data_IF_573978420858
#
_entry.id   IF_573978420858
#
_cell.length_a   1.000
_cell.length_b   1.000
_cell.length_c   1.000
_cell.angle_alpha   90.00
_cell.angle_beta   90.00
_cell.angle_gamma   90.00
#
_symmetry.space_group_name_H-M   'P 1'
#
loop_
_entity.id
_entity.type
_entity.pdbx_description
1 polymer ?
#
# COMPACT_ATOMS: atom_id res chain seq x y z
N UNK A 1 9.71 -2.13 -26.99
CA UNK A 1 10.56 -1.72 -25.73
C UNK A 1 11.57 -1.04 -25.93
N UNK A 2 11.64 0.32 -25.79
CA UNK A 2 12.58 1.09 -25.77
C UNK A 2 13.96 1.35 -24.65
N UNK A 3 15.05 0.81 -24.79
CA UNK A 3 15.98 0.77 -23.48
C UNK A 3 17.18 1.54 -23.58
N UNK A 4 17.24 2.57 -22.77
CA UNK A 4 18.74 3.25 -23.28
C UNK A 4 20.12 2.48 -22.61
N UNK A 5 19.78 1.76 -21.82
CA UNK A 5 20.72 0.81 -20.91
C UNK A 5 20.94 -0.84 -21.65
N UNK A 6 22.01 -1.54 -21.14
CA UNK A 6 22.24 -2.91 -21.61
C UNK A 6 21.42 -3.86 -21.00
N UNK A 7 20.78 -3.37 -19.87
CA UNK A 7 19.80 -4.14 -19.29
C UNK A 7 18.57 -3.95 -19.06
N UNK A 8 17.02 -4.72 -19.17
CA UNK A 8 16.20 -4.42 -18.83
C UNK A 8 15.75 -4.00 -17.64
N UNK A 9 14.28 -3.26 -17.04
CA UNK A 9 13.90 -3.15 -15.86
C UNK A 9 13.72 -2.42 -14.87
N UNK A 10 14.08 -0.76 -15.65
CA UNK A 10 14.43 0.18 -15.02
C UNK A 10 14.65 0.28 -13.39
N UNK A 11 13.92 0.31 -12.60
CA UNK A 11 14.27 0.82 -11.08
C UNK A 11 13.96 -0.97 -10.13
N UNK A 12 13.54 -1.68 -11.21
CA UNK A 12 12.83 -3.01 -10.67
C UNK A 12 14.69 -3.76 -10.97
N UNK A 13 15.69 -3.21 -12.11
CA UNK A 13 16.69 -4.20 -12.20
C UNK A 13 17.69 -4.34 -11.05
N UNK A 14 17.87 -5.67 -10.82
CA UNK A 14 19.03 -6.13 -9.77
C UNK A 14 20.66 -5.96 -10.73
N UNK A 15 21.08 -5.45 -9.77
CA UNK A 15 22.81 -5.18 -10.29
C UNK A 15 23.54 -5.68 -9.14
N UNK A 16 24.36 -6.20 -9.27
CA UNK A 16 25.95 -6.43 -8.59
C UNK A 16 26.58 -5.54 -7.78
N UNK A 17 26.02 -4.96 -6.36
CA UNK A 17 26.53 -3.70 -6.10
C UNK A 17 27.82 -3.81 -5.24
N UNK A 18 28.25 -5.12 -5.07
CA UNK A 18 29.84 -5.92 -4.66
C UNK A 18 29.78 -7.06 -5.42
N UNK A 19 31.14 -7.72 -5.49
CA UNK A 19 31.36 -8.71 -5.69
C UNK A 19 30.90 -10.12 -5.19
N UNK A 20 29.99 -10.80 -6.10
CA UNK A 20 28.91 -11.78 -5.41
C UNK A 20 27.88 -11.26 -4.58
N UNK A 21 27.66 -10.30 -4.43
CA UNK A 21 26.31 -9.80 -3.76
C UNK A 21 25.60 -8.90 -4.73
N UNK A 22 23.97 -9.03 -5.11
CA UNK A 22 23.19 -8.85 -5.85
C UNK A 22 22.09 -8.08 -5.20
N UNK A 23 21.55 -7.13 -5.65
CA UNK A 23 20.89 -6.55 -5.14
C UNK A 23 19.29 -5.85 -5.79
N UNK A 24 18.40 -5.81 -6.04
CA UNK A 24 17.28 -4.74 -6.70
C UNK A 24 17.68 -3.39 -6.00
N UNK A 25 18.08 -2.38 -7.42
CA UNK A 25 18.32 -0.78 -7.11
C UNK A 25 17.41 -0.57 -6.19
N UNK A 26 16.10 -0.44 -6.47
CA UNK A 26 14.85 0.07 -5.98
C UNK A 26 13.72 -0.75 -5.41
N UNK A 27 13.66 -2.25 -6.23
CA UNK A 27 12.60 -2.33 -5.84
C UNK A 27 12.66 -3.65 -4.94
N UNK A 28 12.96 -3.55 -3.48
CA UNK A 28 12.97 -4.47 -2.59
C UNK A 28 12.32 -5.56 -1.91
N UNK A 29 10.99 -5.11 -2.37
CA UNK A 29 9.59 -5.49 -1.88
C UNK A 29 8.87 -6.16 -3.43
N UNK A 30 8.21 -7.31 -3.34
CA UNK A 30 7.15 -7.34 -4.50
C UNK A 30 5.77 -7.11 -4.23
N UNK A 31 5.33 -5.94 -3.66
CA UNK A 31 3.70 -5.58 -3.50
C UNK A 31 3.09 -5.57 -4.35
N UNK A 32 3.22 -4.70 -5.50
CA UNK A 32 2.17 -4.10 -6.58
C UNK A 32 2.01 -5.39 -7.74
N UNK A 33 2.85 -5.93 -8.00
CA UNK A 33 2.82 -7.31 -8.82
C UNK A 33 1.42 -7.86 -9.15
N UNK A 34 0.69 -7.29 -9.87
CA UNK A 34 -0.82 -8.03 -10.35
C UNK A 34 -0.84 -9.21 -10.52
N UNK A 35 -1.47 -10.30 -9.73
CA UNK A 35 -1.66 -11.66 -9.70
C UNK A 35 -2.32 -12.04 -11.74
N UNK A 36 -2.97 -10.76 -12.26
CA UNK A 36 -2.73 -10.68 -14.15
C UNK A 36 -1.74 -10.69 -14.69
N UNK A 37 -0.87 -10.39 -14.34
CA UNK A 37 0.03 -9.94 -15.11
C UNK A 37 1.20 -11.45 -14.94
N UNK A 38 0.92 -12.07 -13.39
CA UNK A 38 1.90 -13.06 -13.22
C UNK A 38 1.62 -14.37 -13.83
N UNK A 39 -0.19 -14.39 -14.58
CA UNK A 39 -0.54 -15.35 -15.10
C UNK A 39 -0.73 -14.80 -16.50
N UNK A 40 -0.68 -14.13 -17.12
CA UNK A 40 -0.82 -13.89 -18.83
C UNK A 40 0.47 -13.82 -19.15
N UNK A 41 1.93 -13.32 -18.09
CA UNK A 41 3.00 -13.88 -18.64
C UNK A 41 3.73 -15.01 -18.23
N UNK A 42 3.02 -15.65 -17.54
CA UNK A 42 3.16 -17.25 -17.23
C UNK A 42 4.49 -17.16 -16.31
N UNK A 43 4.56 -16.17 -15.41
CA UNK A 43 6.40 -15.76 -14.83
C UNK A 43 6.59 -17.13 -13.77
N UNK A 44 5.78 -17.55 -13.35
CA UNK A 44 6.36 -18.93 -12.50
C UNK A 44 7.11 -19.80 -13.34
N UNK A 45 6.06 -20.22 -14.76
CA UNK A 45 7.14 -21.08 -15.71
C UNK A 45 8.39 -20.52 -16.48
N UNK A 46 9.13 -19.41 -15.85
CA UNK A 46 10.10 -18.27 -16.19
C UNK A 46 10.68 -17.88 -15.13
N UNK A 47 10.65 -18.86 -13.93
CA UNK A 47 11.22 -18.80 -12.53
C UNK A 47 11.00 -17.88 -11.86
N UNK A 48 9.95 -17.15 -11.59
CA UNK A 48 9.57 -16.11 -10.60
C UNK A 48 9.28 -17.28 -9.32
N UNK A 49 9.69 -16.85 -8.43
CA UNK A 49 9.79 -17.50 -6.57
C UNK A 49 9.78 -16.21 -6.13
N UNK A 50 8.45 -15.78 -5.44
CA UNK A 50 7.86 -14.80 -4.43
C UNK A 50 8.44 -15.57 -3.30
N UNK A 51 9.72 -14.88 -2.39
CA UNK A 51 9.33 -15.15 -0.82
C UNK A 51 8.95 -14.55 0.10
N UNK A 52 7.82 -15.14 1.10
CA UNK A 52 7.49 -14.28 2.19
C UNK A 52 8.03 -14.28 3.21
N UNK A 53 8.13 -12.69 3.55
CA UNK A 53 9.00 -12.45 4.49
C UNK A 53 8.14 -12.79 5.78
N UNK A 54 9.06 -13.75 7.17
CA UNK A 54 8.08 -14.03 8.28
C UNK A 54 7.94 -12.41 9.11
N UNK A 55 8.78 -11.29 8.58
CA UNK A 55 8.76 -10.60 9.44
C UNK A 55 8.57 -9.02 8.33
N UNK A 56 7.66 -8.14 8.69
CA UNK A 56 7.33 -7.01 7.71
C UNK A 56 8.39 -5.80 8.06
N UNK A 57 8.52 -5.22 9.28
CA UNK A 57 9.31 -4.17 9.58
C UNK A 57 10.40 -4.80 10.93
N UNK A 58 11.70 -4.02 11.13
CA UNK A 58 12.01 -4.35 12.21
C UNK A 58 12.55 -2.69 12.55
N UNK A 59 12.08 -1.53 13.59
CA UNK A 59 12.15 -0.70 14.00
C UNK A 59 13.40 -0.75 15.18
N UNK A 60 14.59 -0.33 15.03
CA UNK A 60 15.35 -0.26 16.04
C UNK A 60 15.17 1.18 16.98
N UNK A 61 15.20 1.37 18.30
CA UNK A 61 15.00 2.38 19.00
C UNK A 61 16.24 2.86 19.95
N UNK A 62 16.63 3.68 20.24
CA UNK A 62 17.77 4.61 20.61
C UNK A 62 17.91 3.69 22.04
N UNK A 63 17.24 3.80 23.31
CA UNK A 63 17.41 2.86 24.12
C UNK A 63 17.39 1.20 24.21
N UNK A 64 17.50 0.58 22.78
CA UNK A 64 18.12 -0.63 22.07
C UNK A 64 16.86 -1.73 22.59
N UNK A 65 16.02 -1.16 22.81
CA UNK A 65 14.45 -1.36 22.65
C UNK A 65 14.21 -1.87 21.01
N UNK A 66 13.38 -2.56 20.56
CA UNK A 66 13.00 -2.37 18.77
C UNK A 66 11.73 -2.87 19.13
N UNK A 67 10.76 -2.54 17.58
CA UNK A 67 9.55 -3.07 17.56
C UNK A 67 9.71 -3.63 16.16
N UNK A 68 9.16 -5.16 16.27
CA UNK A 68 8.54 -6.23 15.28
C UNK A 68 7.47 -6.08 14.85
N UNK A 69 7.31 -5.39 13.55
CA UNK A 69 5.75 -6.23 12.83
C UNK A 69 5.72 -7.29 11.88
N UNK A 70 4.52 -7.83 11.41
CA UNK A 70 4.12 -9.20 10.63
C UNK A 70 4.60 -10.03 11.43
N UNK A 71 3.73 -11.30 10.59
CA UNK A 71 3.04 -12.49 11.49
C UNK A 71 2.57 -12.04 12.73
N UNK A 72 2.40 -13.32 13.45
CA UNK A 72 1.11 -12.89 14.09
C UNK A 72 1.55 -12.71 15.79
N UNK A 73 2.69 -11.75 15.89
CA UNK A 73 2.91 -11.57 17.19
C UNK A 73 3.05 -9.86 17.07
N UNK A 74 2.56 -9.24 15.92
CA UNK A 74 2.60 -7.46 15.79
C UNK A 74 1.93 -6.78 17.14
N UNK A 75 0.75 -7.75 17.52
CA UNK A 75 -0.29 -7.14 18.60
C UNK A 75 0.60 -7.12 20.12
N UNK A 76 1.12 -8.19 19.64
CA UNK A 76 2.17 -8.42 21.70
C UNK A 76 3.31 -7.29 21.34
N UNK A 77 3.72 -7.57 20.22
CA UNK A 77 5.26 -6.35 20.12
C UNK A 77 4.71 -4.87 20.49
N UNK A 78 3.36 -4.42 19.78
CA UNK A 78 3.13 -3.26 20.08
C UNK A 78 2.30 -2.77 21.48
N UNK A 79 2.01 -3.75 22.18
CA UNK A 79 1.62 -3.73 23.68
C UNK A 79 2.79 -3.65 24.40
N UNK A 80 4.13 -3.85 24.26
CA UNK A 80 5.54 -3.46 25.08
C UNK A 80 5.67 -1.62 25.11
N UNK A 81 5.13 -1.26 24.19
CA UNK A 81 4.66 0.18 24.08
C UNK A 81 3.83 0.95 24.28
N UNK A 82 2.61 0.29 24.04
CA UNK A 82 1.06 1.04 24.34
C UNK A 82 0.60 -0.03 24.51
N UNK A 83 -0.31 -1.00 25.39
CA UNK A 83 -1.41 -1.85 25.20
C UNK A 83 -3.15 -1.05 24.75
N UNK A 84 -2.96 0.32 25.10
CA UNK A 84 -4.15 0.69 23.79
C UNK A 84 -3.75 0.96 22.51
N UNK A 85 -2.57 0.92 21.84
CA UNK A 85 -2.81 0.72 20.49
C UNK A 85 -2.72 -0.35 20.19
N UNK A 86 -1.90 -1.84 21.03
CA UNK A 86 -2.15 -2.84 20.71
C UNK A 86 -3.68 -3.54 20.55
N UNK A 87 -4.46 -2.82 21.50
CA UNK A 87 -6.04 -3.20 21.58
C UNK A 87 -6.44 -2.75 19.90
N UNK A 88 -6.28 -1.43 19.63
CA UNK A 88 -6.79 -0.85 18.70
C UNK A 88 -6.06 -1.13 17.21
N UNK A 89 -5.08 -1.42 16.90
CA UNK A 89 -4.74 -1.95 16.09
C UNK A 89 -5.35 -3.26 15.18
N UNK A 90 -5.96 -4.34 15.30
CA UNK A 90 -6.69 -5.02 14.62
C UNK A 90 -7.99 -4.37 13.92
N UNK A 91 -8.39 -3.55 14.56
CA UNK A 91 -9.52 -2.41 13.73
C UNK A 91 -8.95 -1.50 13.04
N UNK A 92 -8.01 -1.17 13.10
CA UNK A 92 -7.14 -0.44 12.03
C UNK A 92 -6.98 -0.69 11.28
N UNK A 93 -6.37 -2.50 11.07
CA UNK A 93 -6.06 -3.32 10.05
C UNK A 93 -7.32 -3.17 9.57
N UNK A 94 -8.17 -4.03 9.91
CA UNK A 94 -9.65 -4.28 9.10
C UNK A 94 -10.32 -3.41 8.44
N UNK A 95 -10.14 -2.23 8.68
CA UNK A 95 -10.72 -0.83 8.28
C UNK A 95 -9.74 -0.68 6.96
N UNK A 96 -8.43 -0.22 7.05
CA UNK A 96 -7.48 0.03 5.90
C UNK A 96 -8.00 -1.36 5.06
N UNK A 97 -7.79 -2.30 5.38
CA UNK A 97 -7.71 -3.37 4.32
C UNK A 97 -9.51 -3.53 3.66
N UNK A 98 -10.43 -2.79 4.32
CA UNK A 98 -11.88 -2.60 3.71
C UNK A 98 -11.78 -1.68 2.59
N UNK A 99 -11.35 -0.65 3.07
CA UNK A 99 -10.93 0.42 2.10
C UNK A 99 -9.58 0.52 0.97
N UNK A 100 -8.74 -0.89 1.06
CA UNK A 100 -7.69 -0.79 -0.47
C UNK A 100 -8.17 -2.25 -1.18
N UNK A 101 -9.17 -3.10 -0.50
CA UNK A 101 -9.68 -4.05 -1.33
C UNK A 101 -10.71 -3.12 -2.45
N UNK A 102 -11.38 -2.17 -2.16
CA UNK A 102 -12.09 -1.05 -2.79
C UNK A 102 -11.27 -0.43 -4.42
N UNK A 103 -10.46 0.33 -3.20
CA UNK A 103 -9.11 0.63 -4.14
C UNK A 103 -8.51 0.07 -5.24
N UNK A 104 -8.12 -1.01 -4.74
CA UNK A 104 -7.53 -2.24 -5.35
C UNK A 104 -8.13 -2.51 -6.74
N UNK A 105 -10.00 -2.73 -6.71
CA UNK A 105 -10.76 -3.11 -7.61
C UNK A 105 -10.74 -1.33 -8.61
N UNK A 106 -10.68 -0.46 -7.96
CA UNK A 106 -10.11 0.87 -8.98
C UNK A 106 -9.74 0.88 -9.66
N UNK A 107 -8.21 0.53 -9.10
CA UNK A 107 -6.90 1.19 -9.39
C UNK A 107 -6.79 -0.28 -11.21
N UNK A 108 -7.27 -1.62 -10.71
CA UNK A 108 -7.26 -2.19 -11.94
C UNK A 108 -8.44 -1.73 -13.13
N UNK A 109 -8.99 -0.73 -13.45
CA UNK A 109 -10.13 -0.61 -14.11
C UNK A 109 -9.59 1.05 -14.56
N UNK A 110 -9.68 1.14 -15.81
CA UNK A 110 -9.55 2.25 -16.41
C UNK A 110 -11.15 3.04 -16.38
N UNK A 111 -10.27 4.79 -16.00
CA UNK A 111 -11.48 5.78 -15.38
C UNK A 111 -12.71 5.68 -16.81
N UNK A 112 -13.77 6.18 -16.40
CA UNK A 112 -14.90 5.98 -17.16
C UNK A 112 -14.65 7.26 -17.98
N UNK A 113 -14.77 7.54 -19.42
CA UNK A 113 -14.83 7.95 -19.97
C UNK A 113 -16.19 8.97 -20.43
N UNK A 114 -16.96 10.08 -19.92
CA UNK A 114 -18.16 10.63 -20.06
C UNK A 114 -18.27 11.38 -21.10
N UNK A 115 -16.92 11.85 -21.24
CA UNK A 115 -16.81 13.29 -21.58
C UNK A 115 -16.56 13.36 -23.67
N UNK A 116 -15.61 12.00 -24.03
CA UNK A 116 -15.39 12.21 -25.63
C UNK A 116 -16.57 11.05 -26.51
N UNK A 117 -16.68 11.35 -27.38
CA UNK A 117 -17.90 10.41 -28.35
C UNK A 117 -19.25 10.45 -27.99
N UNK A 118 -19.41 11.61 -27.77
CA UNK A 118 -21.49 12.21 -27.80
C UNK A 118 -22.24 11.14 -26.75
N UNK A 119 -23.32 11.10 -26.88
CA UNK A 119 -24.25 10.00 -26.02
C UNK A 119 -24.45 9.01 -26.00
N UNK A 120 -24.27 8.50 -27.03
CA UNK A 120 -24.32 6.93 -27.52
C UNK A 120 -23.14 6.27 -26.91
N UNK A 121 -21.95 6.96 -26.77
CA UNK A 121 -20.26 6.34 -26.05
C UNK A 121 -20.50 6.61 -24.87
N UNK A 122 -21.32 7.72 -24.34
CA UNK A 122 -21.20 8.03 -22.72
C UNK A 122 -22.13 7.01 -21.75
N UNK A 123 -22.98 6.47 -22.55
CA UNK A 123 -24.09 5.71 -22.05
C UNK A 123 -23.40 3.93 -21.83
N UNK A 124 -22.87 3.37 -22.19
CA UNK A 124 -21.64 2.38 -21.67
C UNK A 124 -20.61 2.49 -20.76
N UNK A 125 -20.05 4.03 -20.61
CA UNK A 125 -19.44 4.97 -19.75
C UNK A 125 -19.76 5.13 -17.99
N UNK A 126 -21.14 5.18 -18.34
CA UNK A 126 -22.07 5.91 -17.03
C UNK A 126 -22.39 4.54 -16.46
N UNK A 127 -23.04 3.44 -17.23
CA UNK A 127 -22.84 2.44 -16.85
C UNK A 127 -21.38 1.55 -15.95
N UNK A 128 -20.26 2.06 -16.58
CA UNK A 128 -19.33 1.51 -15.75
C UNK A 128 -19.13 2.46 -14.27
N UNK A 129 -19.33 3.83 -14.61
CA UNK A 129 -19.35 4.75 -13.63
C UNK A 129 -20.31 4.34 -12.71
N UNK A 130 -21.37 3.81 -12.56
CA UNK A 130 -22.39 3.54 -11.82
C UNK A 130 -21.87 2.23 -11.32
N UNK A 131 -21.35 1.16 -11.67
CA UNK A 131 -20.51 -0.03 -11.24
C UNK A 131 -19.40 0.24 -10.20
N UNK A 132 -18.60 1.01 -10.30
CA UNK A 132 -18.06 1.21 -9.76
C UNK A 132 -18.13 2.33 -8.34
N UNK A 133 -19.09 3.50 -8.56
CA UNK A 133 -20.01 3.45 -7.71
C UNK A 133 -20.40 2.35 -6.83
N UNK A 134 -21.14 1.31 -7.20
CA UNK A 134 -21.40 0.51 -6.59
C UNK A 134 -20.46 -0.28 -5.14
N UNK A 135 -19.40 -0.13 -5.63
CA UNK A 135 -18.28 -0.58 -5.08
C UNK A 135 -18.15 0.11 -3.81
N UNK A 136 -18.01 1.44 -4.10
CA UNK A 136 -17.85 2.37 -2.97
C UNK A 136 -19.64 2.85 -2.20
N UNK A 137 -20.40 1.86 -3.06
CA UNK A 137 -21.63 1.76 -2.07
C UNK A 137 -22.13 0.86 -0.45
N UNK A 138 -20.22 -0.29 -1.15
CA UNK A 138 -20.19 -1.58 0.08
C UNK A 138 -19.41 -0.90 1.48
N UNK A 139 -18.83 0.15 1.25
CA UNK A 139 -18.21 0.89 2.73
C UNK A 139 -19.70 1.65 3.63
N UNK A 140 -19.61 1.17 4.36
CA UNK A 140 -20.53 1.76 5.22
C UNK A 140 -20.34 3.37 5.36
N UNK A 141 -20.69 4.02 6.14
CA UNK A 141 -20.76 5.59 6.18
C UNK A 141 -19.20 5.90 6.81
N UNK A 142 -18.91 5.03 7.95
CA UNK A 142 -17.86 5.39 8.35
C UNK A 142 -16.67 5.12 7.85
N UNK A 143 -16.73 4.16 6.90
CA UNK A 143 -15.39 3.61 6.12
C UNK A 143 -15.26 4.57 5.10
N UNK A 144 -16.74 5.46 4.62
CA UNK A 144 -16.51 6.21 2.81
C UNK A 144 -15.75 7.53 3.62
N UNK A 145 -16.34 8.01 4.82
CA UNK A 145 -15.92 8.89 5.07
C UNK A 145 -14.51 9.03 5.38
N UNK A 146 -13.64 7.86 6.33
CA UNK A 146 -12.30 7.31 6.25
C UNK A 146 -11.36 7.46 5.08
N UNK A 147 -12.78 6.74 3.66
CA UNK A 147 -11.57 6.88 2.98
C UNK A 147 -10.99 8.35 2.19
N UNK A 148 -12.27 9.19 2.52
CA UNK A 148 -12.34 10.36 2.32
C UNK A 148 -11.22 11.21 2.93
N UNK A 149 -10.83 11.01 3.97
CA UNK A 149 -9.85 11.46 5.20
C UNK A 149 -8.59 11.38 4.54
N UNK A 150 -8.71 9.54 4.36
CA UNK A 150 -6.82 9.46 4.07
C UNK A 150 -6.84 9.92 2.69
N UNK A 151 -7.39 10.63 1.73
CA UNK A 151 -6.92 11.21 0.78
C UNK A 151 -7.09 12.83 1.30
N UNK A 152 -7.39 13.09 2.35
CA UNK A 152 -7.40 14.63 2.80
C UNK A 152 -6.36 15.23 3.79
N UNK A 153 -6.61 14.88 4.71
CA UNK A 153 -5.21 14.55 6.13
C UNK A 153 -3.90 13.86 5.33
N UNK A 154 -3.45 14.18 6.99
CA UNK A 154 -2.06 13.91 6.78
C UNK A 154 -1.99 12.79 7.65
N UNK A 155 -0.99 11.72 6.92
CA UNK A 155 -0.57 10.28 7.61
C UNK A 155 -0.24 10.61 8.97
N UNK A 156 0.37 11.37 9.73
CA UNK A 156 0.41 12.29 11.02
C UNK A 156 -0.51 12.42 12.17
N UNK A 157 -1.31 12.70 11.16
CA UNK A 157 -3.10 13.17 11.83
C UNK A 157 -3.81 11.92 11.36
N UNK A 158 -4.01 11.39 10.62
CA UNK A 158 -4.78 9.94 10.69
C UNK A 158 -3.85 9.02 11.80
N UNK A 159 -3.06 8.78 12.14
CA UNK A 159 -2.36 7.97 12.80
C UNK A 159 -2.34 8.42 14.59
N UNK A 160 -2.28 9.51 14.41
CA UNK A 160 -2.92 10.15 15.73
C UNK A 160 -4.43 10.11 16.45
N UNK A 161 -4.83 9.52 15.52
CA UNK A 161 -6.49 9.67 15.99
C UNK A 161 -6.38 8.10 16.15
N UNK A 162 -5.67 7.33 15.92
CA UNK A 162 -5.68 5.66 16.07
C UNK A 162 -5.02 5.56 17.14
N UNK A 163 -3.46 5.91 17.23
CA UNK A 163 -2.06 5.69 18.37
C UNK A 163 -2.04 6.97 18.67
N UNK A 164 -1.34 6.43 19.98
CA UNK A 164 -0.33 7.07 20.93
C UNK A 164 1.17 7.11 21.27
N UNK A 165 1.56 5.77 20.92
CA UNK A 165 2.82 5.55 20.51
C UNK A 165 3.95 6.40 19.61
N UNK A 166 4.74 6.20 19.63
CA UNK A 166 5.58 6.73 18.64
C UNK A 166 6.17 5.43 17.72
N UNK A 167 6.57 4.46 18.44
CA UNK A 167 7.16 3.22 17.48
C UNK A 167 6.44 2.75 16.39
N UNK A 168 4.77 2.59 16.61
CA UNK A 168 3.50 2.61 15.62
C UNK A 168 3.48 2.94 14.96
N UNK A 169 3.26 4.45 15.24
CA UNK A 169 3.40 5.31 14.26
C UNK A 169 4.25 5.25 13.29
N UNK A 170 5.33 5.66 13.78
CA UNK A 170 6.86 5.45 13.14
C UNK A 170 6.72 4.33 11.97
N UNK A 171 6.25 3.17 12.06
CA UNK A 171 6.00 2.14 11.14
C UNK A 171 5.13 1.86 10.36
N UNK A 172 3.98 2.56 10.64
CA UNK A 172 2.99 2.80 9.68
C UNK A 172 2.63 4.15 9.07
N UNK A 173 2.71 5.03 9.68
CA UNK A 173 3.52 6.51 8.79
C UNK A 173 4.77 6.37 7.43
N UNK A 174 5.97 5.26 8.01
CA UNK A 174 6.73 4.88 7.01
C UNK A 174 6.10 4.33 5.48
N UNK A 175 5.27 3.94 5.61
CA UNK A 175 4.53 3.43 4.21
C UNK A 175 3.72 4.70 3.55
N UNK A 176 3.05 5.51 4.29
CA UNK A 176 2.42 6.60 3.53
C UNK A 176 3.64 7.19 3.23
N UNK A 177 4.72 7.66 3.70
CA UNK A 177 5.56 8.78 2.83
C UNK A 177 6.45 8.58 1.89
N UNK A 178 6.79 6.86 1.99
CA UNK A 178 7.81 6.24 0.50
C UNK A 178 7.22 6.95 -0.63
N UNK A 179 8.07 7.34 -1.52
CA UNK A 179 7.72 7.91 -2.97
C UNK A 179 6.71 9.44 -3.07
N UNK A 180 6.90 9.60 -1.72
CA UNK A 180 6.05 11.06 -1.41
C UNK A 180 7.34 12.10 -0.95
N UNK A 181 7.22 12.59 -1.79
CA UNK A 181 8.38 13.74 -1.42
C UNK A 181 7.51 15.04 -0.69
N UNK A 182 7.18 14.47 0.53
CA UNK A 182 6.36 15.30 2.05
C UNK A 182 6.39 15.21 2.80
N UNK A 183 6.39 15.92 4.05
CA UNK A 183 6.14 15.32 5.40
C UNK A 183 5.21 14.38 6.10
N UNK A 184 5.20 13.30 6.83
CA UNK A 184 3.94 12.65 7.19
C UNK A 184 2.83 13.63 7.85
N UNK A 185 3.19 15.12 7.97
CA UNK A 185 2.34 15.83 8.05
C UNK A 185 1.67 16.62 7.37
N UNK A 186 1.89 16.34 6.01
CA UNK A 186 1.30 17.21 4.70
C UNK A 186 0.54 16.73 4.62
N UNK A 187 -0.74 17.64 4.66
CA UNK A 187 -2.45 16.89 4.58
C UNK A 187 -2.44 16.44 2.82
N UNK A 188 -2.90 15.17 2.48
CA UNK A 188 -3.31 14.39 1.26
C UNK A 188 -1.60 13.44 1.61
N UNK A 189 -1.00 13.33 2.86
CA UNK A 189 -0.41 11.68 3.00
C UNK A 189 -0.61 10.35 3.67
N UNK A 190 -1.87 10.95 3.83
CA UNK A 190 -2.58 9.25 4.60
C UNK A 190 -2.42 8.27 3.83
#
# INVERSE_FOLDING_TARGET
VLERRHVVGGAAVTEEFHPGFRNSVASYTVSLLQPQVIADLDLHAHGLKIVQRKRSNFLPLPDGQYLLTGGGETVQQVAKFSRRDAERLPEYERRLDAIADVLRALAMQPPPNVTDGGWWKALPELMRAGRLGKQLHKLDETLRQELLDLFTISAGEYLDRWFESTPIKAVLGFDGIVGNYASPYTPGSA
#
